data_IF_020235063172
#
_entry.id   IF_020235063172
#
_cell.length_a   1.000
_cell.length_b   1.000
_cell.length_c   1.000
_cell.angle_alpha   90.00
_cell.angle_beta   90.00
_cell.angle_gamma   90.00
#
_symmetry.space_group_name_H-M   'P 1'
#
loop_
_entity.id
_entity.type
_entity.pdbx_description
1 polymer ?
#
# COMPACT_ATOMS: atom_id res chain seq x y z
N UNK A 1 -45.59 23.84 -26.54
CA UNK A 1 -44.82 24.20 -27.44
C UNK A 1 -44.02 25.09 -26.87
N UNK A 2 -43.22 24.23 -26.12
CA UNK A 2 -41.75 24.97 -25.44
C UNK A 2 -41.19 25.48 -26.66
N UNK A 3 -40.76 26.76 -26.49
CA UNK A 3 -40.41 27.67 -27.95
C UNK A 3 -38.74 27.30 -27.64
N UNK A 4 -38.18 26.66 -28.35
CA UNK A 4 -36.78 26.54 -28.62
C UNK A 4 -35.61 27.31 -27.80
N UNK A 5 -35.94 29.04 -28.39
CA UNK A 5 -35.55 29.91 -27.84
C UNK A 5 -35.52 30.15 -26.55
N UNK A 6 -36.67 29.94 -26.08
CA UNK A 6 -36.25 29.48 -24.13
C UNK A 6 -35.74 28.47 -23.35
N UNK A 7 -35.34 27.50 -23.78
CA UNK A 7 -34.42 26.34 -23.35
C UNK A 7 -32.62 26.35 -23.63
N UNK A 8 -32.72 27.41 -24.46
CA UNK A 8 -31.11 27.84 -24.66
C UNK A 8 -30.64 28.46 -23.53
N UNK A 9 -29.47 27.85 -23.03
CA UNK A 9 -28.49 28.48 -22.20
C UNK A 9 -27.23 29.59 -22.65
N UNK A 10 -27.19 30.61 -21.77
CA UNK A 10 -26.11 31.29 -22.40
C UNK A 10 -24.57 30.42 -22.75
N UNK A 11 -23.95 30.55 -23.63
CA UNK A 11 -22.87 29.04 -24.12
C UNK A 11 -21.68 30.52 -23.28
N UNK A 12 -20.69 29.42 -22.46
CA UNK A 12 -19.71 30.10 -22.20
C UNK A 12 -18.62 29.10 -22.29
N UNK A 13 -17.03 29.34 -22.01
CA UNK A 13 -15.59 28.47 -21.76
C UNK A 13 -14.86 29.02 -20.69
N UNK A 14 -14.72 28.21 -19.84
CA UNK A 14 -14.04 28.94 -18.70
C UNK A 14 -14.60 30.38 -17.97
N UNK A 15 -15.70 30.35 -17.75
CA UNK A 15 -16.53 31.41 -17.40
C UNK A 15 -16.90 32.95 -18.64
N UNK A 16 -15.52 32.78 -19.71
CA UNK A 16 -16.09 33.90 -21.22
C UNK A 16 -17.25 33.32 -21.77
N UNK A 17 -18.54 34.47 -21.88
CA UNK A 17 -19.32 34.23 -22.39
C UNK A 17 -19.57 34.12 -23.79
N UNK A 18 -20.15 33.63 -24.91
CA UNK A 18 -20.14 34.19 -26.66
C UNK A 18 -21.34 33.29 -26.76
N UNK A 19 -21.86 33.93 -28.14
CA UNK A 19 -23.41 33.59 -28.52
C UNK A 19 -23.13 32.77 -29.60
N UNK A 20 -24.00 31.87 -29.98
CA UNK A 20 -23.17 30.37 -30.82
C UNK A 20 -24.09 30.70 -32.08
N UNK A 21 -23.66 30.25 -33.41
CA UNK A 21 -24.84 30.63 -34.20
C UNK A 21 -24.84 29.52 -34.91
N UNK A 22 -23.75 28.45 -35.12
CA UNK A 22 -23.70 26.95 -35.44
C UNK A 22 -23.09 26.13 -34.25
N UNK A 23 -23.98 25.26 -33.89
CA UNK A 23 -23.45 23.98 -33.17
C UNK A 23 -23.22 22.59 -33.99
N UNK A 24 -22.46 21.82 -33.92
CA UNK A 24 -22.16 20.13 -34.23
C UNK A 24 -21.80 19.62 -33.37
N UNK A 25 -22.29 18.05 -33.05
CA UNK A 25 -21.93 17.31 -32.22
C UNK A 25 -21.44 15.91 -32.44
N UNK A 26 -20.18 15.68 -32.69
CA UNK A 26 -20.15 14.13 -33.16
C UNK A 26 -20.30 13.15 -31.95
N UNK A 27 -20.93 12.41 -32.07
CA UNK A 27 -21.55 11.06 -30.82
C UNK A 27 -21.30 9.64 -31.75
N UNK A 28 -20.52 8.83 -31.14
CA UNK A 28 -20.48 7.31 -31.06
C UNK A 28 -19.65 6.35 -30.42
N UNK A 29 -19.82 4.75 -30.23
CA UNK A 29 -18.80 4.15 -30.20
C UNK A 29 -17.85 3.42 -30.44
N UNK A 30 -16.61 3.11 -29.85
CA UNK A 30 -16.07 2.29 -30.46
C UNK A 30 -16.07 0.96 -30.79
N UNK A 31 -15.53 0.89 -31.77
CA UNK A 31 -15.99 -0.70 -32.15
C UNK A 31 -14.67 -1.39 -33.21
N UNK A 32 -14.70 -2.35 -32.82
CA UNK A 32 -13.44 -3.25 -33.75
C UNK A 32 -14.81 -4.49 -34.24
N UNK A 33 -14.57 -4.54 -35.65
CA UNK A 33 -15.02 -5.47 -36.40
C UNK A 33 -14.42 -6.57 -36.88
N UNK A 34 -14.95 -7.63 -36.49
CA UNK A 34 -14.19 -9.36 -36.96
C UNK A 34 -14.93 -9.86 -38.15
N UNK A 35 -13.99 -9.99 -39.52
CA UNK A 35 -14.76 -10.58 -40.55
C UNK A 35 -14.27 -12.41 -40.47
N UNK A 36 -15.25 -12.79 -40.86
CA UNK A 36 -14.33 -14.08 -40.51
C UNK A 36 -14.81 -14.92 -41.98
N UNK A 37 -13.67 -15.72 -42.88
CA UNK A 37 -14.23 -16.39 -44.24
C UNK A 37 -15.73 -17.36 -44.04
N UNK A 38 -16.64 -17.08 -44.89
CA UNK A 38 -17.56 -18.12 -44.64
C UNK A 38 -18.72 -18.00 -43.90
N UNK A 39 -18.73 -16.57 -43.39
CA UNK A 39 -19.72 -16.01 -42.28
C UNK A 39 -20.53 -14.84 -43.42
N UNK A 40 -21.56 -14.56 -43.80
CA UNK A 40 -21.86 -13.48 -44.12
C UNK A 40 -22.54 -12.17 -43.01
N UNK A 41 -21.91 -12.53 -41.94
CA UNK A 41 -22.67 -11.77 -40.91
C UNK A 41 -21.16 -11.34 -39.71
N UNK A 42 -20.70 -10.23 -39.71
CA UNK A 42 -18.85 -9.82 -39.02
C UNK A 42 -19.81 -9.98 -37.62
N UNK A 43 -18.21 -10.15 -36.62
CA UNK A 43 -18.92 -10.01 -34.95
C UNK A 43 -18.67 -8.53 -34.66
N UNK A 44 -19.51 -7.90 -34.11
CA UNK A 44 -18.61 -6.27 -33.50
C UNK A 44 -18.44 -6.25 -32.45
N UNK A 45 -17.23 -5.99 -31.94
CA UNK A 45 -17.26 -6.06 -30.58
C UNK A 45 -17.32 -3.95 -30.01
N UNK A 46 -17.82 -4.00 -28.97
CA UNK A 46 -18.01 -2.69 -28.61
C UNK A 46 -17.21 -2.44 -27.38
N UNK A 47 -16.39 -1.29 -27.75
CA UNK A 47 -15.35 -1.23 -26.60
C UNK A 47 -15.59 0.51 -26.20
N UNK A 48 -16.68 0.81 -25.73
CA UNK A 48 -17.37 1.85 -25.17
C UNK A 48 -17.48 3.14 -25.96
N UNK A 49 -18.12 4.23 -25.08
CA UNK A 49 -18.31 4.86 -25.67
C UNK A 49 -17.33 5.73 -26.12
N UNK A 50 -17.69 6.68 -27.42
CA UNK A 50 -15.96 7.27 -28.15
C UNK A 50 -16.31 8.78 -27.46
N UNK A 51 -15.16 9.75 -26.78
CA UNK A 51 -15.80 10.78 -26.82
C UNK A 51 -16.62 11.71 -27.89
N UNK A 52 -17.20 12.43 -27.61
CA UNK A 52 -17.50 13.65 -28.43
C UNK A 52 -16.82 14.77 -28.52
N UNK A 53 -16.96 15.07 -29.76
CA UNK A 53 -16.43 16.15 -30.24
C UNK A 53 -17.43 17.43 -30.91
N UNK A 54 -17.16 18.30 -30.30
CA UNK A 54 -18.50 19.37 -30.31
C UNK A 54 -17.56 20.51 -30.65
N UNK A 55 -18.56 21.28 -32.12
CA UNK A 55 -17.99 22.14 -32.99
C UNK A 55 -18.78 23.33 -32.62
N UNK A 56 -18.48 24.64 -32.49
CA UNK A 56 -19.02 25.91 -32.34
C UNK A 56 -18.87 27.08 -33.19
N UNK A 57 -19.40 27.82 -33.41
CA UNK A 57 -19.01 28.73 -34.33
C UNK A 57 -19.53 30.22 -33.40
N UNK A 58 -18.61 30.55 -32.35
CA UNK A 58 -18.99 31.57 -31.85
C UNK A 58 -18.84 32.97 -32.51
N UNK A 59 -19.54 33.81 -31.72
CA UNK A 59 -19.75 35.19 -32.82
C UNK A 59 -20.05 36.37 -31.39
N UNK A 60 -18.87 37.45 -31.47
CA UNK A 60 -19.61 39.00 -30.90
C UNK A 60 -19.44 39.66 -31.76
N UNK A 61 -20.21 40.68 -31.63
CA UNK A 61 -21.30 41.91 -32.27
C UNK A 61 -20.83 43.20 -30.87
N UNK A 62 -21.11 44.06 -31.67
CA UNK A 62 -20.93 45.39 -30.63
C UNK A 62 -19.72 46.03 -30.58
N UNK A 63 -19.91 47.20 -29.83
CA UNK A 63 -18.67 48.21 -29.93
C UNK A 63 -17.46 47.33 -29.24
N UNK A 64 -17.37 46.45 -28.22
CA UNK A 64 -16.31 45.83 -27.46
C UNK A 64 -15.45 44.35 -28.26
N UNK A 65 -15.92 43.79 -29.71
CA UNK A 65 -15.84 43.02 -29.78
C UNK A 65 -14.85 42.08 -30.09
N UNK A 66 -13.54 43.08 -30.59
CA UNK A 66 -12.08 42.99 -30.57
C UNK A 66 -11.85 42.53 -29.63
N UNK A 67 -12.07 43.02 -28.04
CA UNK A 67 -11.97 43.28 -26.68
C UNK A 67 -12.09 41.44 -26.13
N UNK A 68 -13.35 41.36 -26.88
CA UNK A 68 -14.26 40.12 -25.76
C UNK A 68 -13.84 38.93 -26.52
N UNK A 69 -13.72 39.12 -28.29
CA UNK A 69 -12.74 37.92 -28.83
C UNK A 69 -11.13 37.89 -28.45
N UNK A 70 -10.47 39.12 -27.81
CA UNK A 70 -9.47 38.38 -27.42
C UNK A 70 -9.24 37.67 -26.06
N UNK A 71 -10.89 37.97 -25.55
CA UNK A 71 -10.60 36.85 -24.24
C UNK A 71 -10.94 35.72 -24.69
N UNK A 72 -11.41 35.55 -25.09
CA UNK A 72 -12.03 34.22 -26.02
C UNK A 72 -10.78 33.53 -26.33
N UNK A 73 -9.41 33.97 -26.89
CA UNK A 73 -8.81 33.69 -27.93
C UNK A 73 -7.70 33.00 -26.50
N UNK A 74 -7.34 34.30 -25.35
CA UNK A 74 -6.61 33.86 -24.11
C UNK A 74 -6.73 32.71 -23.21
N UNK A 75 -8.55 32.52 -23.21
CA UNK A 75 -8.52 31.58 -22.45
C UNK A 75 -8.63 30.11 -23.10
N UNK A 76 -8.85 30.41 -24.64
CA UNK A 76 -8.47 28.97 -25.83
C UNK A 76 -7.13 28.61 -25.63
N UNK A 77 -6.09 29.23 -25.64
CA UNK A 77 -4.67 29.06 -25.36
C UNK A 77 -4.42 28.62 -24.01
N UNK A 78 -5.31 28.92 -22.94
CA UNK A 78 -5.05 28.19 -21.36
C UNK A 78 -4.83 26.69 -21.37
N UNK A 79 -3.72 25.74 -20.80
CA UNK A 79 -3.75 24.67 -20.37
C UNK A 79 -4.91 24.41 -19.43
N UNK A 80 -5.17 22.60 -19.95
CA UNK A 80 -6.23 21.91 -19.35
C UNK A 80 -7.57 21.87 -19.35
N UNK A 81 -8.30 20.89 -19.45
CA UNK A 81 -9.46 21.02 -19.43
C UNK A 81 -10.24 21.57 -18.74
N UNK A 82 -11.55 22.29 -19.03
CA UNK A 82 -12.45 23.12 -18.32
C UNK A 82 -13.58 22.93 -18.81
N UNK A 83 -14.66 23.39 -17.95
CA UNK A 83 -16.08 23.69 -18.43
C UNK A 83 -16.58 24.40 -19.39
N UNK A 84 -16.95 23.51 -20.57
CA UNK A 84 -17.83 24.44 -21.24
C UNK A 84 -19.44 24.52 -21.09
N UNK A 85 -20.34 25.47 -21.36
CA UNK A 85 -21.71 25.23 -21.08
C UNK A 85 -22.27 25.65 -22.56
N UNK A 86 -22.36 24.78 -22.98
CA UNK A 86 -23.39 23.79 -24.12
C UNK A 86 -24.44 24.34 -24.30
N UNK A 87 -25.40 25.34 -25.31
CA UNK A 87 -26.53 25.91 -24.76
C UNK A 87 -27.42 24.94 -25.06
N UNK A 88 -27.56 23.42 -25.76
CA UNK A 88 -28.54 22.53 -25.51
C UNK A 88 -28.28 21.37 -24.70
N UNK A 89 -26.88 20.93 -24.73
CA UNK A 89 -26.48 19.94 -23.62
C UNK A 89 -25.85 20.25 -22.10
N UNK A 90 -25.78 21.70 -22.08
CA UNK A 90 -25.59 22.06 -20.51
C UNK A 90 -24.03 21.86 -20.25
N UNK A 91 -23.43 22.45 -19.28
CA UNK A 91 -22.10 22.08 -18.42
C UNK A 91 -21.31 20.93 -18.58
N UNK A 92 -20.45 20.48 -19.36
CA UNK A 92 -19.49 19.67 -19.56
C UNK A 92 -18.24 20.34 -19.92
N UNK A 93 -17.22 18.75 -19.02
CA UNK A 93 -15.90 19.20 -19.04
C UNK A 93 -15.11 18.37 -20.41
N UNK A 94 -14.50 19.87 -20.94
CA UNK A 94 -13.98 19.51 -22.60
C UNK A 94 -12.46 19.90 -22.47
N UNK A 95 -11.79 19.54 -23.35
CA UNK A 95 -10.74 20.57 -23.90
C UNK A 95 -10.43 20.89 -25.63
N UNK A 96 -9.90 22.14 -25.74
CA UNK A 96 -9.80 22.62 -26.82
C UNK A 96 -9.09 21.74 -27.60
N UNK A 97 -9.58 21.27 -29.15
CA UNK A 97 -8.80 20.33 -29.81
C UNK A 97 -8.55 21.11 -31.32
N UNK A 98 -7.72 21.13 -32.42
CA UNK A 98 -7.66 21.64 -33.28
C UNK A 98 -7.29 22.78 -33.44
N UNK A 99 -7.30 23.53 -34.43
CA UNK A 99 -7.17 24.91 -34.38
C UNK A 99 -8.12 25.91 -34.61
N UNK A 100 -8.25 26.87 -33.64
CA UNK A 100 -9.48 27.96 -33.37
C UNK A 100 -9.25 28.57 -34.34
N UNK A 101 -10.39 28.91 -35.48
CA UNK A 101 -9.78 30.00 -36.14
C UNK A 101 -10.87 31.60 -36.34
N UNK A 102 -10.04 32.62 -35.97
CA UNK A 102 -11.03 33.26 -36.02
C UNK A 102 -10.68 34.48 -37.39
N UNK A 103 -11.89 35.23 -37.34
CA UNK A 103 -12.34 35.82 -38.98
C UNK A 103 -12.85 37.25 -37.95
N UNK A 104 -12.20 37.90 -38.85
CA UNK A 104 -12.60 39.44 -38.93
C UNK A 104 -13.14 40.17 -39.89
N UNK A 105 -14.66 39.82 -40.40
CA UNK A 105 -14.70 40.71 -41.62
C UNK A 105 -14.57 41.80 -41.81
N UNK A 106 -14.32 42.82 -42.59
CA UNK A 106 -13.61 44.54 -42.71
C UNK A 106 -15.24 44.88 -43.75
N UNK A 107 -15.83 44.05 -43.92
CA UNK A 107 -17.77 44.59 -45.15
C UNK A 107 -19.00 44.08 -43.08
N UNK A 108 -17.99 43.62 -42.40
CA UNK A 108 -19.18 43.22 -41.25
C UNK A 108 -18.22 44.27 -40.01
N UNK A 109 -18.79 45.63 -39.73
CA UNK A 109 -17.99 46.32 -38.72
C UNK A 109 -18.45 46.00 -37.94
N UNK A 110 -17.96 45.67 -36.75
CA UNK A 110 -18.28 45.11 -34.93
C UNK A 110 -18.86 44.25 -35.17
N UNK A 111 -18.11 43.12 -36.01
CA UNK A 111 -18.77 41.91 -35.72
C UNK A 111 -17.36 40.76 -35.76
N UNK A 112 -17.04 39.62 -35.13
CA UNK A 112 -16.24 38.75 -35.38
C UNK A 112 -17.01 37.45 -35.18
N UNK A 113 -16.21 36.55 -35.70
CA UNK A 113 -16.63 34.96 -35.63
C UNK A 113 -15.21 33.99 -35.57
N UNK A 114 -15.64 32.83 -34.47
CA UNK A 114 -14.66 31.86 -34.30
C UNK A 114 -15.34 30.21 -34.34
N UNK A 115 -14.33 29.84 -35.10
CA UNK A 115 -14.63 28.56 -35.08
C UNK A 115 -13.67 27.78 -33.96
N UNK A 116 -14.51 27.13 -33.16
CA UNK A 116 -14.18 26.35 -31.56
C UNK A 116 -14.15 25.03 -32.41
N UNK A 117 -12.94 24.00 -31.39
CA UNK A 117 -13.40 22.70 -31.36
C UNK A 117 -12.99 21.83 -30.40
N UNK A 118 -14.05 20.91 -29.81
CA UNK A 118 -13.68 20.67 -28.73
C UNK A 118 -13.90 19.64 -28.65
N UNK A 119 -13.18 18.91 -27.76
CA UNK A 119 -13.59 17.47 -27.29
C UNK A 119 -13.84 17.16 -25.65
N UNK A 120 -14.55 16.56 -25.56
CA UNK A 120 -15.51 15.55 -24.27
C UNK A 120 -14.18 15.42 -23.75
N UNK A 121 -13.99 15.39 -22.10
CA UNK A 121 -12.68 15.33 -21.84
C UNK A 121 -12.96 14.90 -20.06
N UNK A 122 -12.63 13.83 -19.66
CA UNK A 122 -12.69 13.42 -18.11
C UNK A 122 -12.07 14.67 -17.52
N UNK A 123 -12.42 14.73 -15.44
CA UNK A 123 -11.36 14.95 -14.76
C UNK A 123 -9.87 14.62 -15.13
N UNK A 124 -8.53 15.51 -14.94
CA UNK A 124 -7.12 15.33 -15.41
C UNK A 124 -6.89 13.98 -14.15
N UNK A 125 -6.72 12.83 -14.36
CA UNK A 125 -6.38 11.68 -13.52
C UNK A 125 -5.27 11.52 -14.40
N UNK A 126 -3.97 12.19 -13.74
CA UNK A 126 -2.89 11.32 -14.11
C UNK A 126 -2.50 10.27 -13.53
N UNK A 127 -2.56 9.02 -14.22
CA UNK A 127 -1.97 7.87 -13.49
C UNK A 127 -1.03 8.29 -12.11
N UNK A 128 -1.04 8.46 -11.04
CA UNK A 128 -0.15 8.52 -10.01
C UNK A 128 0.97 7.26 -10.42
N UNK A 129 1.88 8.12 -10.31
CA UNK A 129 2.87 6.96 -10.65
C UNK A 129 2.58 5.65 -9.36
N UNK A 130 2.31 4.71 -9.83
CA UNK A 130 2.42 3.64 -8.73
C UNK A 130 3.70 3.49 -8.32
N UNK A 131 3.65 4.36 -6.87
CA UNK A 131 5.04 4.20 -6.25
C UNK A 131 4.69 2.69 -5.93
N UNK A 132 6.12 1.87 -5.89
CA UNK A 132 5.84 0.45 -5.35
C UNK A 132 6.23 0.63 -3.73
N UNK A 133 5.37 0.91 -2.99
CA UNK A 133 5.42 1.03 -1.99
C UNK A 133 6.37 -0.03 -0.80
N UNK A 134 5.77 -1.25 -1.09
CA UNK A 134 6.24 -2.81 -1.18
C UNK A 134 8.16 -2.20 -1.07
N UNK A 135 8.61 -1.89 -1.99
CA UNK A 135 10.22 -1.83 -2.05
C UNK A 135 10.79 -0.41 -1.65
N UNK A 136 9.69 0.61 -1.23
CA UNK A 136 9.99 1.44 -0.06
C UNK A 136 10.42 1.03 1.15
N UNK A 137 9.39 -0.16 1.76
CA UNK A 137 9.62 -1.29 2.62
C UNK A 137 11.03 -1.59 3.26
N UNK A 138 10.98 -2.34 2.20
CA UNK A 138 12.19 -3.08 1.32
C UNK A 138 13.55 -2.42 2.19
N UNK A 139 13.44 -1.09 1.28
CA UNK A 139 14.88 0.00 1.67
C UNK A 139 14.80 0.06 3.10
N UNK A 140 14.09 0.61 3.72
CA UNK A 140 13.56 1.45 4.82
C UNK A 140 14.39 -0.30 5.73
N UNK A 141 13.83 -1.43 5.71
CA UNK A 141 14.38 -2.35 6.69
C UNK A 141 16.01 -2.83 6.52
N UNK A 142 16.14 -2.71 5.42
CA UNK A 142 17.70 -2.63 5.19
C UNK A 142 18.67 -1.43 5.42
N UNK A 143 17.92 -0.58 5.65
CA UNK A 143 18.63 0.48 6.33
C UNK A 143 18.51 0.49 7.97
N UNK A 144 17.74 -0.06 8.30
CA UNK A 144 17.36 -0.40 9.73
C UNK A 144 18.00 -1.17 9.91
N UNK A 145 18.36 -2.43 9.34
CA UNK A 145 19.49 -3.91 9.63
C UNK A 145 20.95 -2.79 9.83
N UNK A 146 21.24 -2.54 8.60
CA UNK A 146 22.53 -1.90 8.50
C UNK A 146 22.63 -0.71 9.91
N UNK A 147 21.62 -0.21 9.90
CA UNK A 147 22.45 0.91 11.49
C UNK A 147 22.34 0.54 12.66
N UNK A 148 21.15 -0.38 12.85
CA UNK A 148 21.31 -1.34 13.96
C UNK A 148 22.63 -2.30 14.42
N UNK A 149 23.45 -2.64 13.12
CA UNK A 149 24.21 -3.73 13.20
C UNK A 149 25.36 -2.71 13.59
N UNK A 150 25.46 -1.40 12.81
CA UNK A 150 26.83 -0.76 13.07
C UNK A 150 26.98 0.00 14.30
N UNK A 151 26.03 0.54 15.08
CA UNK A 151 25.33 1.18 16.20
C UNK A 151 25.70 0.42 17.61
N UNK A 152 25.79 -0.75 17.22
CA UNK A 152 25.85 -2.17 18.08
C UNK A 152 27.19 -2.25 18.11
N UNK A 153 28.27 -2.01 16.73
CA UNK A 153 29.25 -2.81 16.85
C UNK A 153 30.42 -1.45 17.31
N UNK A 154 29.99 -0.34 17.29
CA UNK A 154 30.38 1.09 17.61
C UNK A 154 30.01 0.97 19.09
N UNK A 155 29.35 0.20 19.91
CA UNK A 155 29.00 1.04 20.87
C UNK A 155 30.60 0.58 22.22
N UNK A 156 30.84 1.35 22.51
CA UNK A 156 32.12 1.37 23.46
C UNK A 156 31.91 0.37 24.92
N UNK A 157 30.37 0.23 25.15
CA UNK A 157 30.52 -0.47 26.05
C UNK A 157 30.96 -2.25 25.64
N UNK A 158 30.79 -2.35 24.62
CA UNK A 158 30.89 -3.69 23.62
C UNK A 158 31.95 -3.83 23.58
N UNK A 159 32.93 -2.75 22.86
CA UNK A 159 34.52 -2.55 22.16
C UNK A 159 35.17 -2.95 23.78
N UNK A 160 35.16 -1.96 24.86
CA UNK A 160 36.10 -1.97 25.96
C UNK A 160 35.50 -2.56 27.20
N UNK A 161 34.33 -4.24 26.83
CA UNK A 161 33.61 -4.86 27.91
C UNK A 161 34.71 -6.14 27.67
N UNK A 162 35.01 -6.68 29.52
CA UNK A 162 36.01 -8.09 29.56
C UNK A 162 34.98 -9.00 28.73
N UNK A 163 35.71 -10.18 28.68
CA UNK A 163 35.29 -11.44 27.59
C UNK A 163 34.58 -12.03 28.65
N UNK A 164 34.71 -12.18 29.84
CA UNK A 164 33.79 -12.53 30.57
C UNK A 164 32.21 -12.32 30.84
N UNK A 165 32.05 -11.06 30.76
CA UNK A 165 30.73 -9.90 30.58
C UNK A 165 30.31 -10.19 29.15
N UNK A 166 31.28 -10.26 28.26
CA UNK A 166 30.90 -10.63 26.76
C UNK A 166 30.36 -11.98 26.76
N UNK A 167 30.72 -13.10 27.00
CA UNK A 167 29.96 -14.21 27.34
C UNK A 167 28.69 -14.70 28.18
N UNK A 168 28.54 -14.15 29.04
CA UNK A 168 27.50 -13.82 30.03
C UNK A 168 26.64 -13.14 29.00
N UNK A 169 26.78 -12.01 28.60
CA UNK A 169 25.31 -11.57 27.70
C UNK A 169 25.14 -11.93 26.69
N UNK A 170 26.21 -12.86 25.97
CA UNK A 170 25.61 -13.95 24.90
C UNK A 170 25.33 -15.01 25.38
N UNK A 171 25.47 -15.65 26.35
CA UNK A 171 24.50 -16.76 26.79
C UNK A 171 23.03 -16.39 27.20
N UNK A 172 22.88 -15.37 27.36
CA UNK A 172 21.69 -14.90 27.99
C UNK A 172 20.74 -14.83 26.31
N UNK A 173 21.31 -14.08 25.66
CA UNK A 173 20.83 -13.89 24.48
C UNK A 173 20.39 -15.32 23.45
N UNK A 174 21.20 -16.30 23.80
CA UNK A 174 21.44 -17.84 23.05
C UNK A 174 19.81 -18.49 23.94
N UNK A 175 19.65 -18.25 24.95
CA UNK A 175 18.03 -18.20 25.50
C UNK A 175 17.40 -17.99 24.90
N UNK A 176 17.48 -17.33 24.90
CA UNK A 176 16.11 -16.27 24.03
C UNK A 176 15.54 -16.51 22.58
N UNK A 177 17.22 -17.31 21.68
CA UNK A 177 16.55 -18.05 20.90
C UNK A 177 16.29 -19.28 20.75
N UNK A 178 16.03 -19.94 22.14
CA UNK A 178 15.44 -21.78 22.43
C UNK A 178 14.33 -20.91 23.20
N UNK A 179 13.20 -19.94 22.74
CA UNK A 179 12.06 -19.93 23.19
C UNK A 179 10.91 -20.69 22.45
N UNK A 180 10.05 -20.71 22.50
CA UNK A 180 9.08 -21.97 21.57
C UNK A 180 7.93 -20.73 20.76
N UNK A 181 8.34 -19.34 21.03
CA UNK A 181 7.99 -18.41 19.70
C UNK A 181 9.15 -17.98 18.76
N UNK A 182 9.97 -18.17 18.68
CA UNK A 182 11.50 -18.04 18.23
C UNK A 182 11.34 -19.58 17.64
N UNK A 183 11.19 -20.53 18.16
CA UNK A 183 11.40 -21.64 17.38
C UNK A 183 10.37 -21.98 16.37
N UNK A 184 9.16 -21.64 16.72
CA UNK A 184 8.28 -21.26 15.95
C UNK A 184 8.72 -20.91 14.74
N UNK A 185 9.09 -19.29 14.35
CA UNK A 185 9.32 -18.61 13.69
C UNK A 185 10.39 -19.33 12.70
N UNK A 186 11.27 -19.55 13.38
CA UNK A 186 12.55 -20.63 12.68
C UNK A 186 11.62 -21.71 11.78
N UNK A 187 10.40 -22.33 12.40
CA UNK A 187 9.67 -23.19 11.02
C UNK A 187 9.06 -22.46 10.48
N UNK A 188 8.73 -21.12 10.45
CA UNK A 188 8.01 -20.27 9.11
C UNK A 188 8.31 -20.27 7.81
N UNK A 189 9.91 -19.53 8.62
CA UNK A 189 11.23 -19.39 7.78
C UNK A 189 11.96 -20.39 7.14
N UNK A 190 11.38 -21.31 7.76
CA UNK A 190 12.59 -23.06 7.03
C UNK A 190 13.58 -22.79 7.62
N UNK A 191 14.26 -22.79 8.63
CA UNK A 191 15.76 -22.30 9.72
C UNK A 191 15.71 -22.77 10.43
N UNK A 192 14.86 -23.75 11.15
CA UNK A 192 14.97 -24.32 12.64
C UNK A 192 16.20 -24.83 12.71
N UNK A 193 17.10 -25.50 11.64
CA UNK A 193 18.02 -26.16 12.11
C UNK A 193 19.32 -25.26 12.29
N UNK A 194 19.14 -24.68 11.36
CA UNK A 194 20.34 -23.33 11.60
C UNK A 194 20.26 -22.33 13.09
N UNK A 195 18.94 -21.84 12.94
CA UNK A 195 19.02 -21.37 14.40
C UNK A 195 19.31 -22.46 15.67
N UNK A 196 18.91 -23.50 15.14
CA UNK A 196 19.40 -24.46 16.57
C UNK A 196 21.32 -24.82 16.32
N UNK A 197 21.89 -24.91 15.22
CA UNK A 197 23.08 -24.77 15.30
C UNK A 197 23.53 -23.50 16.02
N UNK A 198 23.13 -22.42 15.95
CA UNK A 198 23.35 -20.98 16.53
C UNK A 198 23.44 -20.70 17.91
N UNK A 199 22.33 -21.32 18.03
CA UNK A 199 22.42 -21.88 19.67
C UNK A 199 23.24 -22.68 20.33
N UNK A 200 23.36 -23.48 19.35
CA UNK A 200 24.40 -24.80 20.74
C UNK A 200 25.93 -23.65 20.42
N UNK A 201 26.29 -23.57 18.91
CA UNK A 201 27.33 -23.05 19.17
C UNK A 201 27.76 -21.49 20.12
N UNK A 202 26.96 -20.89 20.39
CA UNK A 202 26.86 -19.96 21.64
C UNK A 202 26.91 -20.93 22.58
N UNK A 203 26.87 -22.01 23.09
CA UNK A 203 26.82 -22.37 24.28
C UNK A 203 28.16 -23.09 23.94
N UNK A 204 28.86 -23.60 22.95
CA UNK A 204 29.77 -24.48 23.25
C UNK A 204 31.14 -23.34 22.88
N UNK A 205 30.94 -22.38 22.35
CA UNK A 205 31.86 -21.53 21.95
C UNK A 205 32.56 -19.96 23.26
N UNK A 206 32.24 -20.29 24.14
CA UNK A 206 32.25 -19.71 25.70
C UNK A 206 33.95 -19.74 26.09
N UNK A 207 34.93 -20.80 25.02
CA UNK A 207 36.36 -20.78 25.12
C UNK A 207 36.63 -19.02 24.21
N UNK A 208 35.93 -18.92 23.28
CA UNK A 208 36.39 -17.97 22.15
C UNK A 208 35.20 -16.52 22.46
N UNK A 209 35.54 -15.33 23.05
CA UNK A 209 34.39 -14.20 23.03
C UNK A 209 34.12 -13.68 22.21
N UNK A 210 35.26 -13.45 20.83
CA UNK A 210 34.19 -12.66 19.69
C UNK A 210 33.64 -13.51 19.25
N UNK A 211 33.52 -15.03 19.01
CA UNK A 211 32.38 -15.50 18.01
C UNK A 211 31.17 -15.63 18.77
N UNK A 212 31.02 -15.74 19.94
CA UNK A 212 29.87 -16.07 20.86
C UNK A 212 28.87 -15.01 20.50
N UNK A 213 29.65 -13.35 20.57
CA UNK A 213 29.12 -12.46 20.01
C UNK A 213 28.15 -12.31 18.61
N UNK A 214 29.63 -12.56 17.94
CA UNK A 214 29.55 -12.53 16.86
C UNK A 214 28.29 -13.92 16.17
N UNK A 215 27.85 -15.22 16.96
CA UNK A 215 27.15 -15.97 16.35
C UNK A 215 25.25 -15.12 16.87
N UNK A 216 25.94 -14.73 17.72
CA UNK A 216 24.53 -13.72 18.56
C UNK A 216 23.87 -13.29 17.51
N UNK A 217 24.86 -12.25 17.16
CA UNK A 217 24.31 -10.96 16.01
C UNK A 217 23.77 -11.85 14.87
N UNK A 218 24.32 -13.19 14.26
CA UNK A 218 24.38 -13.48 13.10
C UNK A 218 22.53 -14.80 13.40
N UNK A 219 22.37 -15.14 14.31
CA UNK A 219 21.44 -15.68 14.78
C UNK A 219 20.32 -14.30 14.95
N UNK A 220 20.79 -13.20 15.29
CA UNK A 220 19.23 -12.18 15.47
C UNK A 220 18.79 -11.35 14.32
N UNK A 221 19.74 -12.04 12.65
CA UNK A 221 19.38 -11.42 11.45
C UNK A 221 19.74 -12.82 11.01
N UNK A 222 19.30 -13.90 11.18
CA UNK A 222 19.29 -15.46 10.27
C UNK A 222 17.60 -15.03 9.65
N UNK A 223 17.10 -14.16 9.89
CA UNK A 223 15.56 -13.80 9.04
C UNK A 223 16.05 -13.66 7.68
N UNK A 224 16.96 -12.27 7.68
CA UNK A 224 16.96 -11.43 6.41
C UNK A 224 16.92 -11.97 5.20
N UNK A 225 17.77 -13.20 4.77
CA UNK A 225 18.04 -13.92 3.19
C UNK A 225 16.82 -14.87 3.10
N UNK A 226 16.09 -15.22 4.07
CA UNK A 226 15.04 -16.46 3.96
C UNK A 226 13.47 -16.01 2.83
N UNK A 227 13.29 -15.07 2.71
CA UNK A 227 12.37 -14.52 1.53
C UNK A 227 11.39 -15.89 0.85
N UNK A 228 11.90 -16.66 0.27
CA UNK A 228 11.49 -17.47 -0.86
C UNK A 228 10.78 -18.61 0.06
N UNK A 229 10.66 -19.09 1.27
CA UNK A 229 10.09 -20.21 1.79
C UNK A 229 8.88 -20.08 2.68
N UNK A 230 8.64 -18.67 2.77
CA UNK A 230 7.42 -18.29 3.49
C UNK A 230 5.82 -18.32 2.85
N UNK A 231 5.27 -18.74 4.12
CA UNK A 231 3.82 -18.87 3.61
C UNK A 231 2.83 -17.93 4.02
N UNK A 232 2.97 -17.92 5.46
CA UNK A 232 2.05 -16.90 6.25
C UNK A 232 2.45 -15.90 7.02
N UNK A 233 2.98 -14.77 6.28
CA UNK A 233 3.01 -13.86 7.06
C UNK A 233 2.19 -13.25 7.82
N UNK A 234 0.93 -13.40 7.96
CA UNK A 234 0.05 -13.08 8.76
C UNK A 234 0.57 -13.28 10.52
N UNK A 235 0.82 -14.55 10.38
CA UNK A 235 1.42 -15.32 12.02
C UNK A 235 2.92 -15.16 11.67
N UNK A 236 3.70 -14.72 11.00
CA UNK A 236 4.87 -14.76 11.53
C UNK A 236 5.01 -13.05 12.52
N UNK A 237 4.24 -11.93 11.87
CA UNK A 237 3.77 -10.36 12.39
C UNK A 237 3.51 -10.52 14.08
N UNK A 238 1.97 -11.16 13.93
CA UNK A 238 1.69 -11.99 15.38
C UNK A 238 3.04 -12.44 16.08
N UNK A 239 3.66 -13.49 15.89
CA UNK A 239 4.74 -13.81 16.77
C UNK A 239 5.96 -12.67 16.83
N UNK A 240 6.55 -12.00 15.86
CA UNK A 240 7.47 -11.31 16.41
C UNK A 240 6.70 -10.09 17.27
N UNK A 241 5.40 -9.82 17.06
CA UNK A 241 4.93 -8.52 17.62
C UNK A 241 4.89 -8.91 19.58
N UNK A 242 4.58 -10.89 19.50
CA UNK A 242 5.19 -11.17 20.92
C UNK A 242 6.48 -10.95 21.43
N UNK A 243 7.01 -11.55 20.89
CA UNK A 243 8.80 -11.53 20.71
C UNK A 243 9.00 -10.49 20.85
N UNK A 244 9.04 -9.68 20.54
CA UNK A 244 9.03 -7.72 20.99
C UNK A 244 9.06 -7.63 22.46
N UNK A 245 7.40 -8.18 22.84
CA UNK A 245 6.86 -7.35 24.32
C UNK A 245 7.47 -8.75 25.13
N UNK A 246 7.95 -9.72 24.46
CA UNK A 246 8.49 -10.39 25.82
C UNK A 246 9.23 -10.44 27.06
N UNK A 247 9.46 -10.60 27.86
CA UNK A 247 9.92 -10.00 29.34
C UNK A 247 11.42 -11.10 29.28
N UNK A 248 11.33 -11.80 28.30
CA UNK A 248 13.33 -11.61 27.91
C UNK A 248 13.98 -10.89 27.37
N UNK A 249 13.30 -9.60 26.77
CA UNK A 249 13.63 -8.44 26.19
C UNK A 249 13.59 -7.61 27.45
N UNK A 250 13.64 -8.29 28.64
CA UNK A 250 13.55 -6.67 30.01
C UNK A 250 14.08 -7.34 30.79
N UNK A 251 14.94 -8.23 31.11
CA UNK A 251 15.65 -9.02 32.07
C UNK A 251 16.44 -8.17 32.51
N UNK A 252 16.75 -8.14 33.53
CA UNK A 252 18.02 -7.69 34.83
C UNK A 252 18.85 -8.33 34.87
N UNK A 253 20.17 -8.55 34.26
CA UNK A 253 21.12 -9.49 34.83
C UNK A 253 21.88 -8.82 35.86
N UNK A 254 21.64 -7.74 36.75
CA UNK A 254 23.07 -7.31 37.48
C UNK A 254 22.87 -7.56 38.70
N UNK A 255 22.60 -8.95 39.11
CA UNK A 255 22.14 -9.43 40.83
C UNK A 255 22.98 -10.42 40.84
N UNK A 256 23.94 -11.03 39.99
CA UNK A 256 24.67 -12.15 40.45
C UNK A 256 26.11 -11.45 40.58
N UNK A 257 26.63 -10.27 40.39
CA UNK A 257 28.16 -10.39 40.45
C UNK A 257 28.65 -9.55 41.75
N UNK A 258 29.94 -9.88 42.13
CA UNK A 258 30.64 -9.32 43.25
C UNK A 258 31.19 -7.87 43.28
N UNK A 259 31.06 -7.43 42.17
CA UNK A 259 31.48 -6.33 41.80
C UNK A 259 30.48 -5.04 41.43
N UNK A 260 30.56 -4.08 41.82
CA UNK A 260 29.33 -2.99 41.69
C UNK A 260 29.68 -2.76 40.25
N UNK A 261 30.68 -2.17 39.68
CA UNK A 261 31.47 -1.78 38.60
C UNK A 261 31.43 -3.10 37.27
N UNK A 262 31.76 -4.20 38.28
CA UNK A 262 31.32 -5.06 36.99
C UNK A 262 29.53 -5.50 36.22
N UNK A 263 28.69 -5.33 37.54
CA UNK A 263 27.47 -5.25 37.44
C UNK A 263 27.15 -4.43 36.81
N UNK A 264 27.74 -3.23 36.70
CA UNK A 264 27.25 -2.09 35.97
C UNK A 264 27.22 -2.16 34.52
N UNK A 265 28.67 -2.64 34.16
CA UNK A 265 28.97 -2.95 32.55
C UNK A 265 28.28 -4.15 32.38
N UNK A 266 28.25 -5.17 33.00
CA UNK A 266 26.95 -6.14 32.21
C UNK A 266 26.03 -5.75 32.22
N UNK A 267 25.29 -4.69 33.23
CA UNK A 267 23.98 -4.40 32.81
C UNK A 267 23.70 -3.38 31.78
N UNK A 268 24.93 -2.26 31.22
CA UNK A 268 24.44 -1.44 29.76
C UNK A 268 25.18 -2.59 28.80
N UNK A 269 25.61 -3.22 28.75
CA UNK A 269 25.98 -4.30 27.74
C UNK A 269 24.51 -5.27 27.50
N UNK A 270 24.39 -5.59 28.21
CA UNK A 270 22.73 -6.35 28.01
C UNK A 270 21.60 -5.47 27.94
N UNK A 271 21.73 -4.14 28.21
CA UNK A 271 20.87 -3.18 27.16
C UNK A 271 21.03 -3.05 26.02
N UNK A 272 22.55 -2.90 25.19
CA UNK A 272 22.58 -2.85 24.22
C UNK A 272 22.69 -3.96 23.46
N UNK A 273 22.53 -5.26 23.90
CA UNK A 273 22.53 -6.17 23.24
C UNK A 273 20.78 -6.52 23.08
N UNK A 274 20.15 -6.24 24.07
CA UNK A 274 18.75 -6.44 23.77
C UNK A 274 18.03 -5.61 23.02
N UNK A 275 18.72 -4.24 22.89
CA UNK A 275 17.80 -3.32 22.43
C UNK A 275 18.14 -4.06 20.40
N UNK A 276 19.92 -4.15 20.36
CA UNK A 276 20.00 -5.21 19.19
C UNK A 276 18.79 -6.18 18.64
N UNK A 277 18.56 -7.13 19.67
CA UNK A 277 17.62 -7.99 19.55
C UNK A 277 16.33 -7.48 19.25
N UNK A 278 15.73 -6.43 19.95
CA UNK A 278 14.54 -5.95 19.65
C UNK A 278 14.22 -5.07 18.19
N UNK A 279 15.48 -4.40 18.36
CA UNK A 279 15.88 -3.64 16.30
C UNK A 279 15.74 -4.96 15.52
N UNK A 280 16.37 -5.95 15.68
CA UNK A 280 16.24 -7.07 14.28
C UNK A 280 14.84 -6.92 14.47
N UNK A 281 14.52 -7.95 15.27
CA UNK A 281 12.71 -8.60 15.12
C UNK A 281 11.52 -7.18 14.67
N UNK A 282 12.15 -6.04 14.68
CA UNK A 282 11.56 -5.22 14.31
C UNK A 282 11.96 -4.65 12.84
N UNK A 283 13.06 -4.76 12.69
CA UNK A 283 13.17 -5.08 11.37
C UNK A 283 12.72 -5.97 10.29
N UNK A 284 12.56 -7.39 11.09
CA UNK A 284 12.03 -8.60 10.45
C UNK A 284 10.19 -8.14 10.39
N UNK A 285 9.82 -7.35 10.99
CA UNK A 285 8.56 -7.10 10.91
C UNK A 285 8.38 -6.20 10.15
N UNK A 286 8.73 -5.32 9.94
CA UNK A 286 8.94 -4.62 8.84
C UNK A 286 9.11 -5.05 7.62
N UNK A 287 10.04 -6.14 7.44
CA UNK A 287 10.22 -6.60 5.95
C UNK A 287 8.72 -7.61 5.97
N UNK A 288 8.32 -8.60 6.63
CA UNK A 288 7.23 -9.08 6.72
C UNK A 288 6.10 -8.29 6.26
N UNK A 289 6.11 -7.07 6.56
CA UNK A 289 4.58 -6.20 5.78
C UNK A 289 4.74 -5.93 4.77
N UNK A 290 6.03 -6.19 4.41
CA UNK A 290 6.01 -5.90 2.64
C UNK A 290 5.46 -6.86 1.94
N UNK A 291 4.97 -8.46 2.15
CA UNK A 291 4.71 -9.57 1.78
C UNK A 291 3.57 -9.88 1.85
N UNK A 292 2.79 -8.85 2.98
CA UNK A 292 1.41 -8.91 3.53
C UNK A 292 0.59 -8.87 2.60
N UNK A 293 -0.40 -9.92 2.35
CA UNK A 293 -1.70 -9.53 0.90
C UNK A 293 -0.69 -10.05 -0.19
N UNK A 294 0.17 -10.60 -0.60
CA UNK A 294 1.04 -10.72 -1.84
C UNK A 294 -0.33 -11.83 -2.24
N UNK A 295 0.12 -12.46 -3.60
CA UNK A 295 -0.34 -13.87 -3.95
C UNK A 295 -0.40 -14.76 -3.72
N UNK A 296 0.63 -15.33 -2.47
CA UNK A 296 -0.12 -16.48 -1.70
C UNK A 296 -0.90 -16.11 -0.33
N UNK A 297 -0.62 -15.34 0.14
CA UNK A 297 -2.27 -14.67 0.89
C UNK A 297 -3.74 -15.16 0.16
N UNK A 298 -3.78 -14.71 -1.18
CA UNK A 298 -4.82 -14.94 -1.89
C UNK A 298 -5.11 -16.08 -2.04
N UNK A 299 -4.46 -17.30 -2.05
CA UNK A 299 -4.63 -18.78 -2.11
C UNK A 299 -5.56 -19.03 -0.58
N UNK A 300 -4.98 -18.40 0.32
CA UNK A 300 -5.31 -18.91 2.05
C UNK A 300 -6.60 -18.38 2.10
N UNK A 301 -7.45 -17.79 0.92
CA UNK A 301 -8.75 -16.46 1.20
C UNK A 301 -8.74 -15.64 1.78
N UNK A 302 -7.39 -14.52 1.14
CA UNK A 302 -6.99 -13.12 0.93
C UNK A 302 -6.70 -12.82 2.46
N UNK A 303 -6.45 -11.02 2.44
CA UNK A 303 -6.18 -10.32 3.34
C UNK A 303 -7.76 -9.34 3.23
N UNK A 304 -8.20 -8.88 4.42
CA UNK A 304 -8.93 -8.10 4.38
C UNK A 304 -8.33 -6.88 4.70
N UNK A 305 -9.30 -5.68 4.58
CA UNK A 305 -8.98 -4.28 4.88
C UNK A 305 -8.31 -4.36 6.60
N UNK A 306 -9.45 -4.91 7.23
CA UNK A 306 -9.64 -4.65 8.74
C UNK A 306 -8.19 -5.38 9.47
N UNK A 307 -7.76 -6.82 8.93
CA UNK A 307 -6.71 -7.13 9.08
C UNK A 307 -5.39 -6.71 8.57
N UNK A 308 -5.29 -6.04 7.04
CA UNK A 308 -3.88 -5.72 6.97
C UNK A 308 -3.80 -3.99 7.78
N UNK A 309 -4.99 -3.64 8.42
CA UNK A 309 -4.93 -2.32 9.32
C UNK A 309 -4.26 -2.82 10.58
N UNK A 310 -4.67 -3.96 11.17
CA UNK A 310 -4.76 -4.58 12.57
C UNK A 310 -3.05 -5.18 12.43
N UNK A 311 -2.41 -5.56 11.53
CA UNK A 311 -0.74 -5.79 10.91
C UNK A 311 -0.37 -4.18 11.18
N UNK A 312 -0.51 -3.60 10.44
CA UNK A 312 -0.21 -1.83 10.54
C UNK A 312 0.03 -1.57 11.84
N UNK A 313 -1.19 -1.75 12.48
CA UNK A 313 -0.86 -1.07 13.93
C UNK A 313 0.04 -1.81 14.70
N UNK A 314 0.14 -2.88 14.87
CA UNK A 314 0.85 -4.16 14.97
C UNK A 314 2.60 -3.68 14.89
N UNK A 315 3.09 -3.49 13.84
CA UNK A 315 3.97 -2.68 13.04
C UNK A 315 4.38 -1.22 13.76
N UNK A 316 3.74 -0.45 14.11
CA UNK A 316 4.00 0.90 14.56
C UNK A 316 3.60 0.62 15.98
N UNK A 317 2.88 0.05 16.58
CA UNK A 317 3.30 0.17 17.97
C UNK A 317 4.33 -0.69 18.18
N UNK A 318 4.73 -1.49 17.41
CA UNK A 318 6.29 -2.21 18.20
C UNK A 318 7.66 -0.89 17.91
N UNK A 319 7.34 -0.47 17.06
CA UNK A 319 8.07 0.84 16.28
C UNK A 319 8.63 2.14 17.23
N UNK A 320 7.16 2.40 17.62
CA UNK A 320 6.38 3.72 18.63
C UNK A 320 7.25 2.85 20.10
N UNK A 321 7.12 1.85 20.41
CA UNK A 321 7.59 1.18 21.91
C UNK A 321 9.42 1.38 21.89
N UNK A 322 9.86 1.24 20.56
CA UNK A 322 11.29 0.99 20.48
C UNK A 322 12.18 2.44 20.86
N UNK A 323 11.01 3.41 19.83
CA UNK A 323 12.12 4.50 19.65
C UNK A 323 11.63 5.43 21.16
N UNK A 324 11.08 5.44 21.69
CA UNK A 324 10.60 5.80 23.02
C UNK A 324 12.40 5.38 23.86
N UNK A 325 12.67 4.38 23.93
CA UNK A 325 14.16 3.55 24.72
C UNK A 325 15.60 3.93 24.05
N UNK A 326 15.53 4.73 22.54
CA UNK A 326 16.73 4.74 22.11
C UNK A 326 17.20 6.73 21.83
N UNK A 327 18.57 6.28 22.46
CA UNK A 327 19.23 7.62 22.92
C UNK A 327 19.83 7.77 21.34
N UNK A 328 20.32 6.96 20.20
CA UNK A 328 21.01 7.13 19.26
C UNK A 328 20.03 7.39 18.04
N UNK A 329 20.63 9.27 17.47
CA UNK A 329 19.67 9.75 16.70
C UNK A 329 19.46 9.04 15.12
N UNK A 330 20.46 8.23 14.76
CA UNK A 330 20.53 7.37 13.29
C UNK A 330 19.98 6.44 13.31
N UNK A 331 19.85 5.72 14.34
CA UNK A 331 18.99 4.59 14.96
C UNK A 331 16.96 5.09 14.78
N UNK A 332 16.84 6.08 15.59
CA UNK A 332 15.47 6.75 15.52
C UNK A 332 14.89 7.30 13.99
N UNK A 333 16.70 8.17 13.43
CA UNK A 333 15.82 8.69 12.02
C UNK A 333 15.74 7.23 11.42
N UNK A 334 16.06 6.11 11.15
CA UNK A 334 15.98 4.62 10.38
C UNK A 334 14.58 4.01 11.02
N UNK A 335 14.47 4.18 12.14
CA UNK A 335 13.32 3.60 12.80
C UNK A 335 11.87 4.62 12.27
N UNK A 336 12.05 6.19 12.04
CA UNK A 336 11.25 7.09 12.02
C UNK A 336 10.80 6.56 10.51
N UNK A 337 11.59 6.25 9.65
CA UNK A 337 11.77 6.13 8.26
C UNK A 337 11.19 5.02 7.88
N UNK A 338 11.09 3.55 8.56
CA UNK A 338 10.29 2.24 8.77
C UNK A 338 9.02 2.95 9.14
N UNK A 339 8.95 3.55 9.88
CA UNK A 339 7.40 3.66 10.16
C UNK A 339 6.23 4.28 9.73
N UNK A 340 7.10 5.37 8.77
CA UNK A 340 6.65 6.12 7.77
C UNK A 340 6.03 5.20 7.07
N UNK A 341 7.02 4.43 6.00
CA UNK A 341 7.15 3.58 5.02
C UNK A 341 6.20 2.31 5.16
N UNK A 342 5.85 1.77 6.32
CA UNK A 342 4.92 0.88 6.36
C UNK A 342 3.13 1.12 6.47
N UNK A 343 3.31 2.57 7.41
CA UNK A 343 2.45 3.17 7.47
C UNK A 343 1.73 3.37 6.03
N UNK A 344 2.04 3.56 5.25
CA UNK A 344 2.02 4.43 3.70
C UNK A 344 1.84 3.14 2.69
N UNK A 345 2.47 2.14 3.20
CA UNK A 345 2.21 1.13 2.38
C UNK A 345 0.98 0.15 2.69
N UNK A 346 1.09 -0.29 3.92
CA UNK A 346 -0.76 -0.80 4.57
C UNK A 346 -1.81 -0.04 4.05
N UNK A 347 -1.54 1.15 4.67
CA UNK A 347 -2.76 2.24 4.08
C UNK A 347 -3.23 2.04 2.72
N UNK A 348 -2.27 2.05 1.70
CA UNK A 348 -2.86 2.14 0.43
C UNK A 348 -2.98 0.88 -0.17
N UNK A 349 -1.89 -0.07 0.28
CA UNK A 349 -3.02 -1.70 -0.26
C UNK A 349 -3.95 -2.02 0.14
N UNK A 350 -4.65 -1.59 1.73
CA UNK A 350 -5.52 -2.30 2.45
C UNK A 350 -6.95 -1.30 1.63
N UNK A 351 -6.65 -0.06 1.12
CA UNK A 351 -7.64 0.79 0.95
C UNK A 351 -8.08 -0.35 -0.90
N UNK A 352 -7.86 -1.04 -1.63
CA UNK A 352 -7.73 -1.92 -2.40
C UNK A 352 -7.96 -3.52 -2.02
N UNK A 353 -8.42 -3.54 -0.90
CA UNK A 353 -8.44 -5.14 0.00
C UNK A 353 -10.22 -4.86 0.07
N UNK A 354 -10.62 -6.05 0.11
CA UNK A 354 -12.26 -6.20 0.62
C UNK A 354 -11.93 -6.20 1.86
N UNK A 355 -13.41 -5.72 2.58
CA UNK A 355 -13.54 -5.95 3.78
C UNK A 355 -14.05 -6.97 4.37
N UNK A 356 -14.23 -6.80 5.65
CA UNK A 356 -14.90 -7.95 6.33
C UNK A 356 -16.70 -7.42 6.61
N UNK A 357 -17.51 -8.56 6.20
CA UNK A 357 -18.80 -8.58 6.08
C UNK A 357 -19.49 -9.71 7.67
N UNK A 358 -19.74 -9.41 8.05
CA UNK A 358 -20.65 -10.25 8.63
C UNK A 358 -22.23 -10.69 8.33
N UNK A 359 -22.01 -11.96 8.26
CA UNK A 359 -23.65 -12.59 7.63
C UNK A 359 -23.75 -13.90 8.27
N UNK A 360 -24.79 -13.65 9.14
CA UNK A 360 -25.45 -15.29 9.48
C UNK A 360 -26.84 -15.86 8.83
N UNK A 361 -26.19 -17.09 8.33
CA UNK A 361 -26.97 -17.45 7.72
C UNK A 361 -28.23 -18.11 8.44
N UNK A 362 -30.26 -18.40 7.94
CA UNK A 362 -31.08 -18.59 9.07
C UNK A 362 -30.93 -20.29 8.87
N UNK A 363 -30.70 -20.71 8.75
CA UNK A 363 -30.36 -22.77 8.71
C UNK A 363 -29.18 -22.97 7.89
N UNK A 364 -28.73 -24.34 8.37
CA UNK A 364 -27.40 -24.74 8.44
C UNK A 364 -27.62 -24.97 6.66
N UNK A 365 -26.59 -24.11 6.25
CA UNK A 365 -26.27 -24.68 4.81
C UNK A 365 -24.98 -24.58 4.17
N UNK A 366 -24.73 -25.36 2.90
CA UNK A 366 -23.36 -25.95 2.63
C UNK A 366 -23.03 -24.41 2.30
N UNK A 367 -21.49 -24.45 2.24
CA UNK A 367 -20.80 -23.20 1.76
C UNK A 367 -20.49 -22.74 0.30
N UNK A 368 -21.02 -24.06 -0.33
CA UNK A 368 -21.19 -23.37 -1.61
C UNK A 368 -21.99 -22.78 -2.23
N UNK A 369 -23.58 -22.86 -1.60
CA UNK A 369 -24.53 -22.17 -1.44
C UNK A 369 -24.70 -20.98 -0.88
N UNK A 370 -23.98 -20.74 0.02
CA UNK A 370 -23.81 -19.46 0.84
C UNK A 370 -22.83 -18.44 -0.06
N UNK A 371 -21.78 -19.66 -0.39
CA UNK A 371 -20.71 -18.25 -1.49
C UNK A 371 -21.79 -17.89 -2.87
N UNK A 372 -22.42 -19.24 -3.75
CA UNK A 372 -23.42 -18.20 -4.41
C UNK A 372 -24.55 -17.53 -4.94
N UNK A 373 -24.95 -17.48 -2.82
CA UNK A 373 -25.93 -16.65 -2.60
C UNK A 373 -25.41 -15.20 -2.44
N UNK A 374 -24.20 -15.45 -2.21
CA UNK A 374 -23.53 -13.73 -1.72
C UNK A 374 -22.61 -13.46 -2.41
N UNK A 375 -21.78 -14.05 -3.16
CA UNK A 375 -20.71 -14.03 -4.45
C UNK A 375 -21.81 -14.00 -5.38
N UNK A 376 -22.39 -14.96 -5.79
CA UNK A 376 -22.65 -14.69 -7.82
C UNK A 376 -21.78 -16.24 -7.77
N UNK A 377 -20.63 -16.46 -6.96
CA UNK A 377 -19.56 -17.84 -7.86
C UNK A 377 -19.97 -18.84 -5.96
N UNK A 378 -20.01 -19.81 -6.76
CA UNK A 378 -19.91 -21.04 -5.47
C UNK A 378 -18.27 -21.40 -5.59
N UNK A 379 -17.33 -21.26 -6.86
CA UNK A 379 -15.73 -21.55 -6.24
C UNK A 379 -15.31 -20.77 -5.55
N UNK A 380 -15.94 -19.41 -4.69
CA UNK A 380 -15.75 -19.09 -3.20
C UNK A 380 -16.10 -19.93 -2.11
N UNK A 381 -16.30 -20.84 -1.97
CA UNK A 381 -17.15 -21.61 -0.72
C UNK A 381 -15.61 -22.34 -0.04
N UNK A 382 -14.49 -22.61 -0.48
CA UNK A 382 -13.66 -22.71 -0.02
C UNK A 382 -12.76 -21.52 0.97
N UNK A 383 -13.34 -20.43 0.21
CA UNK A 383 -12.68 -19.34 1.00
C UNK A 383 -13.84 -18.80 2.82
N UNK A 384 -14.76 -19.58 2.64
CA UNK A 384 -15.79 -19.33 3.08
C UNK A 384 -15.16 -20.96 4.50
N UNK A 385 -14.93 -21.29 4.00
CA UNK A 385 -14.48 -22.60 4.96
C UNK A 385 -12.98 -22.29 5.72
N UNK A 386 -12.34 -21.52 5.11
CA UNK A 386 -10.92 -21.59 6.06
C UNK A 386 -10.83 -20.55 6.88
N UNK A 387 -11.80 -19.34 5.96
CA UNK A 387 -12.28 -18.12 7.40
C UNK A 387 -12.85 -18.09 8.26
N UNK A 388 -13.67 -18.95 8.28
CA UNK A 388 -14.39 -19.23 9.57
C UNK A 388 -14.07 -20.67 10.18
N UNK A 389 -12.81 -20.70 9.79
CA UNK A 389 -12.19 -22.63 10.55
C UNK A 389 -13.77 -23.62 10.48
N UNK A 390 -14.11 -23.53 9.62
CA UNK A 390 -15.39 -24.86 9.47
C UNK A 390 -14.76 -25.93 9.17
N UNK A 391 -15.45 -26.79 9.87
CA UNK A 391 -15.07 -28.66 9.85
C UNK A 391 -15.35 -28.96 8.49
N UNK A 392 -16.40 -28.96 8.66
CA UNK A 392 -17.25 -29.59 7.10
C UNK A 392 -17.92 -28.45 5.73
N UNK A 393 -17.43 -28.11 4.98
CA UNK A 393 -18.17 -27.53 4.10
C UNK A 393 -19.27 -27.47 3.60
N UNK A 394 -19.99 -28.65 3.51
CA UNK A 394 -21.35 -29.20 3.61
C UNK A 394 -22.48 -28.97 4.42
N UNK A 395 -22.34 -28.59 5.90
CA UNK A 395 -22.88 -28.37 7.42
C UNK A 395 -22.23 -26.78 7.74
N UNK A 396 -22.41 -25.48 7.14
CA UNK A 396 -22.21 -24.54 7.60
C UNK A 396 -23.10 -24.24 9.07
N UNK A 397 -22.63 -24.16 10.34
CA UNK A 397 -23.75 -23.64 10.97
C UNK A 397 -24.64 -22.46 10.97
N UNK A 398 -25.18 -22.04 11.79
CA UNK A 398 -26.32 -20.73 11.64
C UNK A 398 -25.64 -19.87 12.92
N UNK A 399 -24.47 -19.33 12.57
CA UNK A 399 -23.86 -18.19 13.33
C UNK A 399 -23.24 -17.52 12.39
N UNK A 400 -23.20 -16.29 13.09
CA UNK A 400 -22.45 -15.46 12.27
C UNK A 400 -20.86 -15.80 11.74
N UNK A 401 -20.84 -15.65 10.67
CA UNK A 401 -20.04 -15.59 9.62
C UNK A 401 -18.90 -14.90 9.06
N UNK A 402 -17.87 -14.70 8.95
CA UNK A 402 -17.08 -13.25 8.05
C UNK A 402 -16.64 -14.02 7.08
N UNK A 403 -17.16 -13.18 6.07
CA UNK A 403 -17.38 -12.47 4.30
C UNK A 403 -16.72 -12.13 3.96
N UNK A 404 -15.80 -12.04 2.91
CA UNK A 404 -15.58 -10.37 2.32
C UNK A 404 -16.82 -9.59 1.24
N UNK A 405 -16.53 -8.55 0.94
CA UNK A 405 -16.70 -7.89 0.48
C UNK A 405 -16.66 -8.25 -1.14
N UNK A 406 -17.90 -7.77 -1.82
CA UNK A 406 -17.06 -8.38 -2.99
C UNK A 406 -16.68 -7.10 -4.06
#
# INVERSE_FOLDING_TARGET
MVKFAETLLDASYKGVSFSVTESSIEVGRRTVTFEYPQRDFPYVEDLGKKARKIKLTAVYSGQNYVTDMGRLISVMEEEGPAVLVHPTLGPMMVTPTGVTKVVYDATKIGFASADLEFTESGAYSFPKPITDTASVVERAYQQMREISLKTFEEDPNITNSLDFIRDAVAENIAQYYTTDDYLELGRLYGISDQLQEYAEESVQAISQASSVLGSAISAAFAFADVTTAVTDWRRITRILSRLIKSDYMNRDYATDLASATDAAKLTQLSLSAQSLARQSLIAEMVNATAYVGGSEDIAEGGISYDEMIQIRDLALDAIDAEMLKIDNDDVYLALESARTAVADDLTTRAQDAARLIFVTPQEVTPALVIAYNFYGDASRSQEIIDRNKIRHGGFVPAKELKLLSR
#
